data_IF_281605349311
#
_entry.id   IF_281605349311
#
_cell.length_a   1.000
_cell.length_b   1.000
_cell.length_c   1.000
_cell.angle_alpha   90.00
_cell.angle_beta   90.00
_cell.angle_gamma   90.00
#
_symmetry.space_group_name_H-M   'P 1'
#
loop_
_entity.id
_entity.type
_entity.pdbx_description
1 polymer ?
#
# COMPACT_ATOMS: atom_id res chain seq x y z
N UNK A 1 36.12 70.29 -28.11
CA UNK A 1 37.20 69.63 -27.66
C UNK A 1 36.05 69.62 -25.82
N UNK A 2 36.00 68.63 -25.24
CA UNK A 2 35.96 68.20 -23.95
C UNK A 2 35.00 66.99 -23.61
N UNK A 3 35.39 66.45 -23.44
CA UNK A 3 34.90 64.57 -22.69
C UNK A 3 34.79 65.06 -21.44
N UNK A 4 33.04 64.62 -21.19
CA UNK A 4 32.82 64.77 -19.73
C UNK A 4 32.74 63.12 -19.82
N UNK A 5 33.16 62.77 -18.38
CA UNK A 5 33.18 61.13 -17.27
C UNK A 5 32.38 61.13 -17.06
N UNK A 6 31.44 59.83 -17.41
CA UNK A 6 30.77 59.68 -16.67
C UNK A 6 30.76 58.62 -16.04
N UNK A 7 30.54 58.76 -14.39
CA UNK A 7 31.38 57.48 -13.51
C UNK A 7 29.69 56.28 -13.05
N UNK A 8 30.52 55.37 -13.45
CA UNK A 8 30.19 54.42 -12.96
C UNK A 8 30.31 53.63 -11.68
N UNK A 9 28.93 53.37 -10.77
CA UNK A 9 29.36 52.71 -9.28
C UNK A 9 29.39 51.60 -9.73
N UNK A 10 30.42 50.85 -9.47
CA UNK A 10 30.56 49.18 -9.87
C UNK A 10 29.77 48.22 -8.35
N UNK A 11 28.19 47.76 -7.84
CA UNK A 11 28.09 47.26 -7.15
C UNK A 11 28.49 45.82 -7.63
N UNK A 12 29.22 45.29 -6.36
CA UNK A 12 29.87 43.95 -6.04
C UNK A 12 28.88 43.46 -5.66
N UNK A 13 28.39 42.67 -6.73
CA UNK A 13 27.92 41.49 -5.69
C UNK A 13 28.60 40.65 -4.53
N UNK A 14 28.28 40.70 -4.08
CA UNK A 14 29.18 39.25 -2.60
C UNK A 14 28.72 38.07 -3.23
N UNK A 15 29.14 37.55 -4.37
CA UNK A 15 28.41 36.22 -4.45
C UNK A 15 29.43 35.14 -3.18
N UNK A 16 28.52 35.32 -1.74
CA UNK A 16 28.29 34.38 -0.70
C UNK A 16 28.30 33.02 -0.89
N UNK A 17 29.01 31.94 -1.85
CA UNK A 17 28.76 30.43 -2.10
C UNK A 17 28.10 29.77 -1.51
N UNK A 18 26.52 29.44 -1.82
CA UNK A 18 25.51 28.72 -1.27
C UNK A 18 26.10 27.46 -1.28
N UNK A 19 26.13 26.75 -0.53
CA UNK A 19 26.84 25.45 -0.18
C UNK A 19 25.73 24.33 -1.10
N UNK A 20 25.98 23.60 -2.14
CA UNK A 20 24.95 23.15 -2.97
C UNK A 20 24.33 21.48 -2.27
N UNK A 21 23.05 21.42 -2.43
CA UNK A 21 21.87 21.12 -2.00
C UNK A 21 22.22 19.53 -1.90
N UNK A 22 23.26 18.77 -2.41
CA UNK A 22 23.88 17.58 -2.26
C UNK A 22 24.40 17.54 -1.26
N UNK A 23 25.43 18.43 -0.78
CA UNK A 23 26.28 18.47 -0.09
C UNK A 23 25.80 18.88 1.47
N UNK A 24 24.85 19.65 1.22
CA UNK A 24 23.97 19.94 2.73
C UNK A 24 23.23 18.62 2.87
N UNK A 25 22.98 17.61 2.57
CA UNK A 25 21.86 16.48 2.55
C UNK A 25 22.97 15.33 2.43
N UNK A 26 24.20 15.03 2.55
CA UNK A 26 25.16 14.18 2.29
C UNK A 26 24.62 12.90 1.50
N UNK A 27 24.45 13.37 0.33
CA UNK A 27 23.72 12.19 -1.05
C UNK A 27 24.94 12.95 -2.05
N UNK A 28 25.43 11.94 -3.15
CA UNK A 28 26.33 11.93 -4.19
C UNK A 28 25.42 13.46 -5.49
N UNK A 29 26.10 14.10 -5.53
CA UNK A 29 26.18 14.92 -6.88
C UNK A 29 25.01 14.33 -8.18
N UNK A 30 25.48 13.42 -8.65
CA UNK A 30 25.03 12.18 -9.95
C UNK A 30 23.92 11.67 -9.19
N UNK A 31 23.74 10.94 -8.15
CA UNK A 31 22.07 10.49 -7.16
C UNK A 31 21.21 12.11 -7.00
N UNK A 32 21.36 13.40 -6.72
CA UNK A 32 20.71 14.19 -6.66
C UNK A 32 20.75 14.52 -7.88
N UNK A 33 21.22 14.47 -8.76
CA UNK A 33 20.82 15.25 -10.31
C UNK A 33 19.90 14.09 -10.51
N UNK A 34 19.98 12.68 -10.96
CA UNK A 34 19.33 11.66 -11.01
C UNK A 34 17.59 11.53 -10.09
N UNK A 35 16.66 12.03 -9.21
CA UNK A 35 16.16 12.25 -8.57
C UNK A 35 14.87 12.72 -9.67
N UNK A 36 13.79 12.28 -9.26
CA UNK A 36 12.41 12.96 -9.95
C UNK A 36 12.25 13.95 -9.17
N UNK A 37 11.34 14.55 -9.45
CA UNK A 37 10.67 16.13 -8.72
C UNK A 37 9.90 14.98 -7.40
N UNK A 38 9.98 15.80 -6.17
CA UNK A 38 9.14 15.24 -4.72
C UNK A 38 9.92 16.05 -3.54
N UNK A 39 9.59 15.08 -2.76
CA UNK A 39 10.27 15.45 -1.38
C UNK A 39 10.93 14.32 -0.78
N UNK A 40 12.13 14.87 -0.43
CA UNK A 40 13.11 13.65 0.34
C UNK A 40 13.33 13.54 1.24
N UNK A 41 13.80 12.55 1.76
CA UNK A 41 14.76 12.63 3.58
C UNK A 41 15.84 11.51 3.18
N UNK A 42 17.38 12.27 3.66
CA UNK A 42 18.16 11.33 3.85
C UNK A 42 18.28 11.15 5.44
N UNK A 43 18.04 9.55 5.76
CA UNK A 43 18.15 8.91 6.94
C UNK A 43 19.46 8.48 7.20
N UNK A 44 20.61 9.42 7.86
CA UNK A 44 21.86 8.92 8.23
C UNK A 44 21.90 8.38 9.85
N UNK A 45 22.21 7.14 9.60
CA UNK A 45 22.32 6.03 10.60
C UNK A 45 23.65 5.52 11.05
N UNK A 46 23.90 5.32 12.48
CA UNK A 46 25.13 4.43 12.76
C UNK A 46 25.63 3.28 11.74
N UNK A 47 24.78 2.38 11.14
CA UNK A 47 25.06 1.67 9.88
C UNK A 47 25.24 2.03 8.63
N UNK A 48 24.98 3.19 8.22
CA UNK A 48 24.47 3.71 6.73
C UNK A 48 23.94 4.92 6.43
N UNK A 49 23.75 4.98 5.40
CA UNK A 49 22.35 6.26 4.77
C UNK A 49 21.48 5.69 3.91
N UNK A 50 20.21 6.34 4.14
CA UNK A 50 18.85 5.69 3.28
C UNK A 50 18.21 6.70 2.48
N UNK A 51 17.96 6.83 1.60
CA UNK A 51 17.46 7.96 1.23
C UNK A 51 16.25 7.25 0.91
N UNK A 52 15.61 8.20 1.33
CA UNK A 52 13.41 7.90 0.82
C UNK A 52 13.40 8.72 0.44
N UNK A 53 12.42 8.63 -0.91
CA UNK A 53 11.61 9.12 -1.80
C UNK A 53 10.12 8.90 -0.84
N UNK A 54 9.47 9.97 0.03
CA UNK A 54 8.24 10.27 0.31
C UNK A 54 7.24 10.59 -0.75
N UNK A 55 5.71 9.37 -0.16
CA UNK A 55 4.38 9.82 -1.22
C UNK A 55 3.47 11.24 -0.78
N UNK A 56 4.17 12.22 -1.37
CA UNK A 56 3.10 13.08 -0.41
C UNK A 56 1.69 13.68 -1.22
N UNK A 57 1.84 12.92 -2.56
CA UNK A 57 0.61 13.26 -2.99
C UNK A 57 -0.43 12.17 -2.36
N UNK A 58 -0.09 10.82 -2.12
CA UNK A 58 -0.93 9.57 -1.19
C UNK A 58 -1.46 9.70 0.15
N UNK A 59 -0.47 10.26 0.34
CA UNK A 59 -0.37 10.73 2.20
C UNK A 59 0.17 11.89 2.60
N UNK A 60 -0.19 13.14 2.08
CA UNK A 60 0.48 14.24 2.16
C UNK A 60 -0.03 14.26 3.88
N UNK A 61 -0.73 14.30 5.02
CA UNK A 61 -0.49 14.55 6.08
C UNK A 61 0.72 13.90 6.68
N UNK A 62 0.95 12.39 6.21
CA UNK A 62 1.73 11.70 6.93
C UNK A 62 3.37 12.08 6.86
N UNK A 63 3.19 12.18 5.47
CA UNK A 63 5.07 12.93 5.34
C UNK A 63 4.44 14.01 5.41
N UNK A 64 3.79 15.35 6.22
CA UNK A 64 3.77 16.47 6.02
C UNK A 64 4.48 16.46 8.14
N UNK A 65 3.81 15.38 8.84
CA UNK A 65 4.06 15.16 10.62
C UNK A 65 5.38 14.87 10.16
N UNK A 66 6.07 13.55 9.45
CA UNK A 66 7.57 12.96 9.53
C UNK A 66 8.54 14.44 8.99
N UNK A 67 8.15 14.98 7.82
CA UNK A 67 9.05 16.12 7.56
C UNK A 67 9.17 17.24 8.93
N UNK A 68 7.62 17.40 9.25
CA UNK A 68 7.72 18.60 9.84
C UNK A 68 8.07 18.33 11.86
N UNK A 69 8.50 17.12 11.71
CA UNK A 69 9.10 16.64 13.12
C UNK A 69 11.08 16.69 12.87
N UNK A 70 10.65 15.89 11.52
CA UNK A 70 12.55 16.22 11.41
C UNK A 70 12.96 17.42 11.03
N UNK A 71 12.63 18.25 10.67
CA UNK A 71 12.93 19.48 10.35
C UNK A 71 12.60 20.46 12.00
N UNK A 72 12.29 19.74 12.86
CA UNK A 72 11.78 20.62 14.27
C UNK A 72 10.63 21.45 14.45
N UNK A 73 9.24 21.76 13.19
CA UNK A 73 8.60 22.62 12.86
C UNK A 73 7.54 22.32 13.37
N UNK A 74 7.15 21.24 13.42
CA UNK A 74 5.72 20.74 14.72
C UNK A 74 6.12 20.76 15.83
N UNK A 75 5.48 20.83 16.55
CA UNK A 75 5.34 21.49 18.39
C UNK A 75 4.70 20.01 18.47
N UNK A 76 5.71 19.33 19.73
CA UNK A 76 5.55 18.34 20.08
C UNK A 76 6.43 18.26 21.53
N UNK A 77 5.79 16.99 22.20
CA UNK A 77 5.99 17.04 23.73
C UNK A 77 7.02 16.39 24.45
N UNK A 78 8.35 16.15 23.35
CA UNK A 78 9.44 15.02 23.24
C UNK A 78 10.80 16.10 23.16
N UNK A 79 10.52 16.94 22.49
CA UNK A 79 11.91 17.63 21.82
C UNK A 79 11.45 19.18 22.52
N UNK A 80 12.36 20.53 22.46
CA UNK A 80 11.88 21.96 22.41
C UNK A 80 11.40 22.15 20.92
N UNK A 81 10.85 22.96 20.89
CA UNK A 81 10.40 23.42 19.79
C UNK A 81 11.92 24.32 19.16
N UNK A 82 11.65 23.71 17.73
CA UNK A 82 13.00 23.70 16.76
C UNK A 82 14.13 22.90 16.39
N UNK A 83 13.72 22.13 17.78
CA UNK A 83 14.55 20.74 17.54
C UNK A 83 14.38 19.62 16.64
N UNK A 84 15.65 19.18 15.87
CA UNK A 84 14.89 17.79 14.60
C UNK A 84 14.34 16.92 15.69
N UNK A 85 13.02 16.28 16.09
CA UNK A 85 12.58 15.42 16.47
C UNK A 85 13.63 14.07 16.69
N UNK A 86 13.85 13.71 14.98
CA UNK A 86 14.35 12.28 14.96
C UNK A 86 15.76 11.70 15.55
N UNK A 87 16.77 13.49 14.99
CA UNK A 87 17.84 13.26 15.36
C UNK A 87 18.19 12.32 16.79
N UNK A 88 19.33 11.42 16.99
CA UNK A 88 19.15 10.48 18.09
C UNK A 88 18.60 9.71 18.68
N UNK A 89 17.59 9.43 17.54
CA UNK A 89 16.62 7.88 18.24
C UNK A 89 16.93 6.79 17.46
N UNK A 90 16.84 6.09 18.03
CA UNK A 90 16.67 4.11 18.08
C UNK A 90 15.98 3.84 17.40
N UNK A 91 16.63 2.56 16.34
CA UNK A 91 15.72 1.45 15.75
C UNK A 91 15.07 0.61 16.86
N UNK A 92 14.68 0.60 17.50
CA UNK A 92 14.67 0.14 19.07
C UNK A 92 13.68 -1.41 18.46
N UNK A 93 13.08 -1.86 17.32
CA UNK A 93 12.94 -3.28 17.24
C UNK A 93 13.10 -3.53 15.34
N UNK A 94 13.63 -4.73 15.55
CA UNK A 94 14.41 -4.76 14.24
C UNK A 94 14.07 -6.26 14.02
N UNK A 95 13.12 -6.57 13.28
CA UNK A 95 13.49 -8.12 12.94
C UNK A 95 13.57 -8.32 11.70
N UNK A 96 14.62 -9.89 11.19
CA UNK A 96 14.34 -9.96 10.18
C UNK A 96 13.84 -10.97 9.52
N UNK A 97 14.05 -10.71 7.66
CA UNK A 97 12.76 -10.92 6.99
C UNK A 97 11.25 -10.35 7.77
N UNK A 98 11.49 -9.35 7.79
CA UNK A 98 10.17 -8.40 8.82
C UNK A 98 10.42 -6.59 8.51
N UNK A 99 11.16 -6.48 9.21
CA UNK A 99 10.98 -5.09 9.62
C UNK A 99 11.91 -4.59 10.50
N UNK A 100 12.65 -2.99 10.35
CA UNK A 100 13.01 -2.39 10.92
C UNK A 100 12.28 -0.99 11.58
N UNK A 101 11.61 -1.10 13.20
CA UNK A 101 11.09 0.19 13.93
C UNK A 101 11.96 1.17 14.32
N UNK A 102 11.70 2.61 14.15
CA UNK A 102 12.28 3.34 15.03
C UNK A 102 11.05 4.86 15.06
N UNK A 103 11.89 5.88 15.36
CA UNK A 103 10.93 7.30 15.57
C UNK A 103 10.50 6.79 16.84
N UNK A 104 10.86 6.42 17.69
CA UNK A 104 10.65 6.59 19.13
C UNK A 104 11.30 7.68 20.24
N UNK A 105 11.24 8.47 20.50
CA UNK A 105 12.10 9.46 21.03
C UNK A 105 12.58 8.86 22.81
N UNK A 106 12.00 7.79 22.98
CA UNK A 106 12.34 7.15 24.34
C UNK A 106 13.11 6.02 23.77
N UNK A 107 12.78 5.34 22.91
CA UNK A 107 13.46 3.97 22.79
C UNK A 107 12.81 2.62 23.02
N UNK A 108 11.57 2.94 23.75
CA UNK A 108 11.27 1.82 24.43
C UNK A 108 10.12 1.49 23.83
N UNK A 109 9.16 1.45 22.54
CA UNK A 109 8.49 1.23 21.85
C UNK A 109 7.26 2.16 22.19
N UNK A 110 7.30 2.86 22.91
CA UNK A 110 6.47 3.10 24.02
C UNK A 110 5.88 4.68 23.76
N UNK A 111 6.60 5.72 23.20
CA UNK A 111 7.09 7.03 23.38
C UNK A 111 6.34 7.32 21.80
N UNK A 112 5.92 8.63 21.98
CA UNK A 112 5.08 9.46 20.99
C UNK A 112 5.42 10.78 20.81
N UNK A 113 4.53 11.87 19.92
CA UNK A 113 5.21 13.18 19.79
C UNK A 113 4.48 13.79 20.82
N UNK A 114 3.40 12.87 21.52
CA UNK A 114 2.63 14.00 22.62
C UNK A 114 1.02 14.30 21.89
N UNK A 115 1.04 13.67 20.69
CA UNK A 115 -0.46 13.84 20.06
C UNK A 115 -0.63 12.22 19.08
N UNK A 116 -1.93 11.76 18.30
CA UNK A 116 -2.31 11.27 17.17
C UNK A 116 -3.04 11.85 16.16
N UNK A 117 -2.82 11.06 15.34
CA UNK A 117 -3.67 11.50 13.74
C UNK A 117 -3.81 10.04 12.94
N UNK A 118 -4.90 10.24 12.21
CA UNK A 118 -6.01 9.10 11.62
C UNK A 118 -5.01 8.61 10.56
N UNK A 119 -5.14 6.92 10.12
CA UNK A 119 -4.46 6.45 8.66
C UNK A 119 -5.04 7.23 7.71
N UNK A 120 -4.14 7.87 6.53
CA UNK A 120 -4.76 7.61 5.23
C UNK A 120 -4.81 6.82 4.52
N UNK A 121 -6.54 6.64 4.29
CA UNK A 121 -6.70 5.49 3.14
C UNK A 121 -5.82 5.56 1.79
N UNK A 122 -5.07 4.59 0.92
CA UNK A 122 -4.68 4.57 0.01
C UNK A 122 -4.73 3.58 -0.95
N UNK A 123 -4.10 3.18 -2.06
CA UNK A 123 -4.27 2.02 -2.62
C UNK A 123 -2.35 1.59 -2.49
N UNK A 124 -1.76 2.24 -1.84
CA UNK A 124 -0.10 1.49 -1.53
C UNK A 124 -0.24 0.21 -0.71
N UNK A 125 0.95 -0.61 -1.15
CA UNK A 125 1.07 -2.15 -0.60
C UNK A 125 2.07 -1.83 0.02
N UNK A 126 2.47 -3.05 0.80
CA UNK A 126 3.74 -3.48 1.23
C UNK A 126 4.45 -4.12 0.66
N UNK A 127 4.81 -4.29 -1.01
CA UNK A 127 4.85 -4.82 -2.22
C UNK A 127 6.34 -5.71 -1.56
N UNK A 128 7.49 -5.29 -0.97
CA UNK A 128 8.77 -5.53 -1.10
C UNK A 128 9.42 -4.96 0.19
N UNK A 129 10.84 -4.68 -0.12
CA UNK A 129 12.12 -4.04 0.82
C UNK A 129 11.82 -2.31 0.71
N UNK A 130 12.03 -1.94 1.74
CA UNK A 130 12.50 -0.23 1.80
C UNK A 130 10.92 0.08 1.73
N UNK A 131 9.77 -0.35 2.32
CA UNK A 131 8.52 0.38 1.97
C UNK A 131 8.62 0.81 3.11
N UNK A 132 8.15 2.31 3.28
CA UNK A 132 8.79 3.50 4.85
C UNK A 132 7.10 3.60 4.92
N UNK A 133 6.40 2.94 6.63
CA UNK A 133 4.96 3.28 6.93
C UNK A 133 4.81 3.00 8.75
N UNK A 134 4.28 3.86 8.85
CA UNK A 134 3.66 4.44 10.42
C UNK A 134 3.62 3.24 11.19
N UNK A 135 3.99 3.01 12.21
CA UNK A 135 3.63 1.83 13.42
C UNK A 135 2.87 2.75 14.19
N UNK A 136 1.94 1.66 14.23
CA UNK A 136 0.54 2.33 15.09
C UNK A 136 0.10 0.98 16.77
N UNK A 137 -0.66 1.34 16.93
CA UNK A 137 -1.29 0.44 18.08
C UNK A 137 -3.13 0.18 17.64
N UNK A 138 -3.45 0.20 16.48
CA UNK A 138 -4.64 0.31 16.46
C UNK A 138 -4.89 1.21 15.57
N UNK A 139 -5.72 1.28 14.65
CA UNK A 139 -6.68 1.92 13.28
C UNK A 139 -6.31 4.02 14.21
N UNK A 140 -6.11 4.95 13.94
CA UNK A 140 -5.72 5.98 13.73
C UNK A 140 -4.96 6.50 15.28
N UNK A 141 -3.84 5.94 15.45
CA UNK A 141 -3.21 6.33 15.94
C UNK A 141 -1.65 6.21 16.07
N UNK A 142 -1.62 6.71 15.02
CA UNK A 142 -0.13 7.56 14.11
C UNK A 142 0.33 8.24 15.11
N UNK A 143 1.51 8.62 15.43
CA UNK A 143 2.04 9.29 16.00
C UNK A 143 3.76 10.07 15.21
N UNK A 144 5.09 9.19 16.00
CA UNK A 144 6.38 9.57 15.58
C UNK A 144 6.62 8.24 14.75
N UNK A 145 6.20 7.06 15.46
CA UNK A 145 7.26 6.01 15.18
C UNK A 145 6.78 5.30 13.85
N UNK A 146 7.87 4.64 12.94
CA UNK A 146 7.74 4.54 11.99
C UNK A 146 8.60 2.88 11.46
N UNK A 147 8.27 2.46 10.71
CA UNK A 147 9.48 1.24 10.01
C UNK A 147 9.18 1.13 8.54
N UNK A 148 10.52 0.56 8.50
CA UNK A 148 11.00 -0.01 6.82
C UNK A 148 11.17 -1.30 6.42
N UNK A 149 10.36 -1.92 5.59
CA UNK A 149 10.00 -3.40 5.43
C UNK A 149 11.13 -4.29 4.98
N UNK A 150 11.61 -5.04 5.07
CA UNK A 150 12.71 -5.97 4.90
C UNK A 150 12.44 -7.15 3.25
N UNK A 151 10.97 -6.77 3.61
CA UNK A 151 10.37 -8.29 2.73
C UNK A 151 9.14 -7.98 2.11
N UNK A 152 7.85 -8.32 1.30
CA UNK A 152 7.10 -7.86 1.15
C UNK A 152 6.03 -8.36 2.11
N UNK A 153 5.25 -7.48 2.68
CA UNK A 153 4.29 -7.74 4.13
C UNK A 153 2.57 -7.19 3.52
N UNK A 154 2.48 -8.35 3.32
CA UNK A 154 0.78 -7.36 2.74
C UNK A 154 -0.34 -7.74 3.71
N UNK A 155 0.21 -8.47 4.52
CA UNK A 155 -0.56 -8.89 5.85
C UNK A 155 -0.85 -7.47 6.16
N UNK A 156 0.11 -6.68 6.55
CA UNK A 156 -0.19 -5.23 6.60
C UNK A 156 -0.75 -3.96 6.13
N UNK A 157 -1.24 -4.50 4.51
CA UNK A 157 -2.56 -3.13 3.72
C UNK A 157 -3.02 -3.03 4.26
N UNK A 158 -3.69 -1.42 4.01
CA UNK A 158 -4.52 -0.84 4.61
C UNK A 158 -4.22 -0.62 6.16
N UNK A 159 -3.51 -1.30 7.13
CA UNK A 159 -3.33 -1.18 8.29
C UNK A 159 -2.79 -0.27 9.02
N UNK A 160 -1.65 -0.01 8.15
CA UNK A 160 -0.44 0.92 8.28
C UNK A 160 -0.09 2.04 7.06
N UNK A 161 -0.40 3.51 7.28
CA UNK A 161 -0.21 4.17 6.53
C UNK A 161 1.54 4.17 6.04
N UNK A 162 1.37 3.69 4.74
CA UNK A 162 2.67 3.91 3.74
C UNK A 162 2.47 5.07 3.26
N UNK A 163 3.73 5.71 3.72
CA UNK A 163 4.24 7.68 3.10
C UNK A 163 5.32 7.78 2.47
N UNK A 164 6.25 6.72 2.26
CA UNK A 164 7.13 6.21 1.47
C UNK A 164 8.23 5.38 0.81
N UNK A 165 9.18 5.25 0.73
CA UNK A 165 10.04 4.27 -0.24
C UNK A 165 11.79 4.49 0.30
N UNK A 166 12.35 3.69 0.46
CA UNK A 166 13.99 3.62 0.24
C UNK A 166 14.25 3.16 -1.16
N UNK A 167 14.72 4.97 -1.86
CA UNK A 167 15.19 4.66 -3.03
C UNK A 167 16.83 3.95 -3.15
N UNK A 168 17.87 4.77 -2.46
CA UNK A 168 18.95 4.19 -2.19
C UNK A 168 19.24 3.70 -0.66
N UNK A 169 20.08 2.73 -0.22
CA UNK A 169 20.85 2.25 0.56
C UNK A 169 19.93 0.86 1.03
N UNK A 170 19.56 0.37 0.12
CA UNK A 170 18.57 -0.59 0.40
C UNK A 170 19.32 -1.84 1.12
N UNK A 171 20.32 -1.68 1.00
CA UNK A 171 21.66 -2.78 1.74
C UNK A 171 21.88 -2.32 3.26
N UNK A 172 21.46 -0.77 3.74
CA UNK A 172 21.50 -0.78 5.30
C UNK A 172 20.25 -1.34 6.30
N UNK A 173 19.46 -1.54 5.37
CA UNK A 173 18.18 -2.31 5.97
C UNK A 173 18.73 -3.51 6.21
N UNK A 174 19.33 -4.57 5.83
CA UNK A 174 19.47 -5.74 5.40
C UNK A 174 20.49 -5.64 6.77
N UNK A 175 21.76 -4.78 6.72
CA UNK A 175 22.44 -4.45 7.77
C UNK A 175 22.06 -4.69 9.28
N UNK A 176 21.16 -3.64 9.38
CA UNK A 176 20.58 -3.03 10.25
C UNK A 176 19.38 -4.72 10.90
N UNK A 177 19.31 -5.16 10.05
CA UNK A 177 18.28 -6.66 10.51
C UNK A 177 19.01 -7.16 10.88
N UNK A 178 20.23 -7.68 10.70
CA UNK A 178 21.00 -8.91 11.16
C UNK A 178 21.77 -8.45 12.02
N UNK A 179 22.10 -7.28 12.99
CA UNK A 179 22.43 -6.88 14.17
C UNK A 179 21.87 -7.94 15.21
N UNK A 180 22.80 -7.90 16.15
CA UNK A 180 22.48 -8.90 17.16
C UNK A 180 21.18 -7.88 18.13
N UNK A 181 20.31 -9.21 18.67
CA UNK A 181 19.45 -8.14 19.50
C UNK A 181 18.75 -8.85 20.75
N UNK A 182 18.58 -8.18 21.82
CA UNK A 182 18.26 -8.79 22.94
C UNK A 182 17.00 -8.95 22.97
N UNK A 183 16.10 -9.28 24.49
CA UNK A 183 14.80 -9.09 24.42
C UNK A 183 13.38 -8.26 23.43
N UNK A 184 12.82 -8.36 22.88
CA UNK A 184 11.55 -7.92 22.49
C UNK A 184 12.19 -7.36 20.83
N UNK A 185 12.95 -8.33 20.43
CA UNK A 185 13.96 -8.05 18.86
C UNK A 185 14.54 -6.64 18.96
N UNK A 186 15.20 -5.86 20.47
CA UNK A 186 15.68 -4.85 20.22
C UNK A 186 16.96 -4.71 20.49
N UNK A 187 17.86 -4.41 19.04
CA UNK A 187 19.42 -3.97 19.15
C UNK A 187 20.15 -3.92 20.31
N UNK A 188 21.28 -4.82 20.81
CA UNK A 188 22.04 -4.99 21.72
C UNK A 188 22.92 -3.66 21.57
N UNK A 189 23.58 -3.62 20.64
CA UNK A 189 24.46 -1.87 20.39
C UNK A 189 23.22 -0.91 19.75
N UNK A 190 23.36 -0.37 20.15
CA UNK A 190 22.06 0.77 19.33
C UNK A 190 22.59 0.81 18.20
N UNK A 191 21.32 1.19 17.14
CA UNK A 191 21.17 1.45 16.20
C UNK A 191 20.44 3.16 15.98
N UNK A 192 21.56 4.03 16.00
CA UNK A 192 20.73 5.84 15.99
C UNK A 192 21.07 5.77 14.56
N UNK A 193 19.32 6.29 14.52
CA UNK A 193 19.28 7.57 13.43
C UNK A 193 20.14 8.99 13.48
N UNK A 194 21.22 9.48 13.25
CA UNK A 194 22.04 10.53 13.69
C UNK A 194 21.36 11.40 13.51
N UNK A 195 20.99 11.50 12.09
CA UNK A 195 20.17 13.38 11.07
C UNK A 195 19.39 12.40 10.30
N UNK A 196 18.21 13.17 10.41
CA UNK A 196 17.20 13.61 9.12
C UNK A 196 17.31 14.37 8.53
N UNK A 197 17.71 14.26 7.09
CA UNK A 197 18.03 15.54 6.69
C UNK A 197 16.93 15.82 5.29
N UNK A 198 15.91 16.37 5.46
CA UNK A 198 14.88 16.70 4.42
C UNK A 198 14.87 17.59 3.07
N UNK A 199 14.43 17.58 2.37
CA UNK A 199 14.84 18.24 1.08
C UNK A 199 13.44 17.75 -0.20
N UNK A 200 12.92 19.45 -1.08
CA UNK A 200 12.86 18.58 -2.37
C UNK A 200 12.97 19.22 -3.41
N UNK A 201 12.45 18.75 -4.40
CA UNK A 201 12.98 18.81 -5.67
C UNK A 201 11.74 19.18 -6.70
N UNK A 202 11.86 20.08 -7.83
CA UNK A 202 10.83 20.30 -8.72
C UNK A 202 10.13 21.65 -8.10
N UNK A 203 9.98 22.29 -9.26
CA UNK A 203 9.18 23.56 -9.11
C UNK A 203 8.06 24.22 -8.08
N UNK A 204 7.16 22.63 -8.16
CA UNK A 204 5.60 22.38 -7.79
C UNK A 204 6.30 22.52 -5.75
N UNK A 205 7.58 21.73 -5.46
CA UNK A 205 7.79 21.66 -4.21
C UNK A 205 8.92 22.79 -3.45
N UNK A 206 8.81 23.86 -4.04
CA UNK A 206 9.16 25.16 -3.28
C UNK A 206 8.85 25.90 -2.55
N UNK A 207 7.31 25.61 -2.26
CA UNK A 207 6.55 26.22 -1.39
C UNK A 207 6.48 25.44 -0.46
N UNK A 208 6.70 23.84 -0.51
CA UNK A 208 6.27 22.94 0.25
C UNK A 208 6.95 23.59 1.71
N UNK A 209 5.49 23.30 2.41
CA UNK A 209 5.04 23.94 4.27
C UNK A 209 4.62 22.72 4.79
N UNK A 210 5.48 21.59 5.44
CA UNK A 210 5.33 20.69 6.20
C UNK A 210 4.57 21.01 7.50
N UNK A 211 4.72 21.64 8.06
CA UNK A 211 3.82 22.38 9.64
C UNK A 211 2.48 22.33 9.09
N UNK A 212 2.38 23.78 8.02
CA UNK A 212 0.95 24.39 7.36
C UNK A 212 0.07 23.37 6.85
N UNK A 213 0.80 22.08 6.17
CA UNK A 213 0.19 20.68 5.32
C UNK A 213 -0.55 19.92 6.46
N UNK A 214 0.03 19.74 7.83
CA UNK A 214 0.12 18.57 8.65
C UNK A 214 -1.05 19.58 9.53
N UNK A 215 -0.68 20.60 10.07
CA UNK A 215 -2.22 21.39 10.69
C UNK A 215 -3.17 21.29 10.22
N UNK A 216 -3.31 21.66 8.70
CA UNK A 216 -4.58 22.13 7.64
C UNK A 216 -4.93 20.66 7.44
N UNK A 217 -4.40 19.77 7.54
CA UNK A 217 -4.38 18.56 6.89
C UNK A 217 -5.33 17.59 7.71
N UNK A 218 -5.07 17.72 9.14
CA UNK A 218 -4.92 16.19 9.75
C UNK A 218 -6.53 16.03 10.06
N UNK A 219 -7.17 17.49 10.06
CA UNK A 219 -8.53 17.33 10.10
C UNK A 219 -9.71 16.94 9.22
N UNK A 220 -8.94 16.87 7.91
CA UNK A 220 -9.96 16.31 6.57
C UNK A 220 -9.23 14.79 6.38
N UNK A 221 -8.25 14.06 6.92
CA UNK A 221 -8.27 12.68 6.75
C UNK A 221 -9.36 11.77 6.69
N UNK A 222 -10.23 12.04 7.51
CA UNK A 222 -11.73 11.25 7.66
C UNK A 222 -12.66 11.68 6.27
N UNK A 223 -12.09 13.04 6.37
CA UNK A 223 -13.61 13.10 5.01
C UNK A 223 -12.84 13.03 3.47
N UNK A 224 -11.17 12.64 3.52
CA UNK A 224 -10.71 12.46 2.49
C UNK A 224 -10.82 10.69 2.49
N UNK A 225 -10.68 10.14 3.38
CA UNK A 225 -10.77 8.78 3.78
C UNK A 225 -12.14 8.22 2.96
N UNK A 226 -13.13 9.12 3.45
CA UNK A 226 -14.86 8.59 2.98
C UNK A 226 -14.86 8.71 2.12
N UNK A 227 -14.23 9.98 1.33
CA UNK A 227 -14.05 9.91 -0.30
C UNK A 227 -13.64 9.09 -1.09
N UNK A 228 -12.33 8.65 -0.63
CA UNK A 228 -11.32 7.18 -1.55
C UNK A 228 -12.62 6.23 -0.89
N UNK A 229 -12.85 5.99 -0.35
CA UNK A 229 -13.69 4.46 0.31
C UNK A 229 -14.88 4.76 -0.81
N UNK A 230 -16.00 5.67 -0.92
CA UNK A 230 -16.88 6.18 -2.15
C UNK A 230 -16.14 5.80 -3.19
N UNK A 231 -15.40 6.53 -3.86
CA UNK A 231 -14.56 6.38 -5.26
C UNK A 231 -14.47 4.80 -5.63
N UNK A 232 -13.88 3.78 -4.52
CA UNK A 232 -13.50 2.47 -4.47
C UNK A 232 -14.76 1.63 -4.77
N UNK A 233 -16.23 2.12 -4.19
CA UNK A 233 -17.27 1.46 -3.96
C UNK A 233 -18.03 1.70 -5.47
N UNK A 234 -17.79 3.01 -5.87
CA UNK A 234 -18.45 3.43 -7.05
C UNK A 234 -17.19 2.67 -8.42
N UNK A 235 -16.20 2.38 -8.38
CA UNK A 235 -15.46 2.31 -9.03
C UNK A 235 -15.69 0.66 -9.22
N UNK A 236 -16.07 -0.27 -8.21
CA UNK A 236 -16.75 -1.86 -7.71
C UNK A 236 -17.99 -1.80 -8.57
N UNK A 237 -18.59 -0.88 -8.32
CA UNK A 237 -19.54 -1.14 -9.16
C UNK A 237 -19.98 -0.84 -10.73
N UNK A 238 -19.08 0.37 -11.06
CA UNK A 238 -18.96 0.05 -12.95
C UNK A 238 -18.57 -1.11 -13.23
N UNK A 239 -17.22 -1.83 -12.25
CA UNK A 239 -16.77 -3.06 -12.97
C UNK A 239 -17.66 -4.58 -12.47
N UNK A 240 -18.69 -4.23 -11.66
CA UNK A 240 -19.29 -5.36 -11.73
C UNK A 240 -20.62 -4.84 -13.13
N UNK A 241 -21.37 -3.60 -13.41
CA UNK A 241 -21.97 -3.27 -14.07
C UNK A 241 -21.53 -3.72 -15.48
N UNK A 242 -20.24 -3.47 -16.04
CA UNK A 242 -19.76 -3.87 -17.09
C UNK A 242 -19.30 -5.82 -17.16
N UNK A 243 -19.14 -6.08 -15.65
CA UNK A 243 -19.19 -7.55 -16.00
C UNK A 243 -20.04 -8.46 -15.94
N UNK A 244 -21.12 -7.75 -15.50
CA UNK A 244 -22.55 -8.64 -15.68
C UNK A 244 -23.59 -8.27 -16.72
N UNK A 245 -22.93 -7.02 -17.95
CA UNK A 245 -23.28 -6.97 -19.08
C UNK A 245 -23.55 -8.22 -20.26
N UNK A 246 -25.03 -7.67 -20.66
CA UNK A 246 -25.44 -9.53 -21.14
C UNK A 246 -25.40 -10.23 -20.95
N UNK A 247 -25.05 -11.02 -19.56
CA UNK A 247 -25.60 -11.62 -18.48
C UNK A 247 -27.17 -11.70 -18.24
N UNK A 248 -27.41 -13.04 -18.08
CA UNK A 248 -28.83 -13.21 -17.26
C UNK A 248 -28.74 -13.09 -15.90
N UNK A 249 -29.80 -12.83 -14.85
CA UNK A 249 -29.39 -12.50 -13.72
C UNK A 249 -30.75 -13.13 -12.90
N UNK A 250 -30.58 -14.62 -12.19
CA UNK A 250 -31.70 -15.39 -11.35
C UNK A 250 -32.11 -14.39 -9.94
N UNK A 251 -33.37 -15.04 -9.88
CA UNK A 251 -33.69 -14.75 -8.59
C UNK A 251 -32.90 -14.56 -7.31
N UNK A 252 -31.76 -15.37 -7.22
CA UNK A 252 -30.93 -15.47 -6.36
C UNK A 252 -29.67 -14.35 -6.27
N UNK A 253 -29.71 -14.23 -7.20
CA UNK A 253 -28.93 -12.83 -7.68
C UNK A 253 -27.60 -13.16 -8.49
N UNK A 254 -27.46 -14.77 -9.24
CA UNK A 254 -26.67 -15.08 -9.45
C UNK A 254 -26.78 -14.64 -10.97
N UNK A 255 -25.61 -14.08 -11.56
CA UNK A 255 -25.45 -14.03 -12.94
C UNK A 255 -24.68 -14.83 -13.50
N UNK A 256 -24.85 -15.51 -15.30
CA UNK A 256 -25.22 -16.32 -15.55
C UNK A 256 -24.96 -16.13 -17.37
N UNK A 257 -23.80 -16.48 -17.89
CA UNK A 257 -23.80 -16.25 -19.85
C UNK A 257 -23.62 -17.62 -20.11
N UNK A 258 -24.30 -18.12 -21.11
CA UNK A 258 -23.89 -19.45 -21.82
C UNK A 258 -23.12 -19.37 -22.40
N UNK A 259 -21.76 -19.25 -23.01
CA UNK A 259 -20.92 -18.75 -23.83
C UNK A 259 -20.46 -19.78 -24.95
N UNK A 260 -21.04 -21.03 -24.95
CA UNK A 260 -21.24 -21.72 -25.85
C UNK A 260 -22.49 -23.37 -25.43
N UNK A 261 -23.44 -23.36 -26.20
CA UNK A 261 -24.26 -23.84 -26.65
C UNK A 261 -23.98 -25.59 -26.92
N UNK A 262 -25.06 -26.77 -26.18
CA UNK A 262 -25.50 -27.20 -26.53
C UNK A 262 -26.79 -28.45 -26.61
N UNK A 263 -27.64 -27.73 -27.57
CA UNK A 263 -29.12 -28.46 -27.69
C UNK A 263 -29.19 -29.58 -26.84
N UNK A 264 -28.33 -30.62 -27.54
CA UNK A 264 -28.61 -32.31 -27.50
C UNK A 264 -28.40 -32.38 -26.26
N UNK A 265 -27.57 -31.55 -25.44
CA UNK A 265 -27.35 -32.08 -24.04
C UNK A 265 -27.96 -32.05 -23.15
N UNK A 266 -27.95 -33.24 -21.96
CA UNK A 266 -28.37 -34.16 -21.13
C UNK A 266 -28.51 -32.15 -19.89
N UNK A 267 -29.20 -32.07 -19.46
CA UNK A 267 -29.49 -31.48 -18.45
C UNK A 267 -29.23 -31.74 -16.80
N UNK A 268 -28.59 -31.59 -15.90
CA UNK A 268 -28.70 -32.65 -14.60
C UNK A 268 -29.59 -31.94 -13.69
N UNK A 269 -30.00 -32.83 -12.62
CA UNK A 269 -31.32 -32.88 -11.98
C UNK A 269 -30.27 -32.70 -10.58
N UNK A 270 -31.23 -32.36 -9.71
CA UNK A 270 -30.63 -32.53 -8.13
C UNK A 270 -30.32 -33.54 -7.93
N UNK A 271 -28.89 -33.80 -7.18
CA UNK A 271 -28.45 -35.01 -6.86
C UNK A 271 -27.70 -35.68 -8.16
N UNK A 272 -27.42 -35.21 -9.29
CA UNK A 272 -26.63 -35.95 -10.76
C UNK A 272 -25.58 -36.06 -10.26
N UNK A 273 -24.65 -36.81 -10.37
CA UNK A 273 -23.54 -36.65 -10.31
C UNK A 273 -22.94 -35.79 -11.77
N UNK A 274 -22.10 -34.85 -11.44
CA UNK A 274 -21.84 -34.23 -12.60
C UNK A 274 -20.16 -34.14 -13.21
N UNK A 275 -19.28 -33.71 -13.80
CA UNK A 275 -17.91 -33.70 -14.28
C UNK A 275 -18.12 -32.15 -14.76
N UNK A 276 -16.73 -31.15 -14.16
CA UNK A 276 -17.19 -29.70 -14.79
C UNK A 276 -15.64 -29.11 -14.73
N UNK A 277 -14.87 -28.79 -15.78
CA UNK A 277 -13.55 -28.18 -15.58
C UNK A 277 -14.32 -26.26 -15.73
N UNK A 278 -13.57 -26.13 -14.68
CA UNK A 278 -13.42 -24.52 -14.47
C UNK A 278 -12.21 -24.16 -14.10
N UNK A 279 -12.60 -22.37 -14.28
CA UNK A 279 -11.36 -21.33 -14.09
C UNK A 279 -12.48 -20.08 -13.10
N UNK A 280 -11.68 -20.57 -11.92
CA UNK A 280 -12.20 -19.61 -10.68
C UNK A 280 -11.44 -18.04 -10.52
N UNK A 281 -11.39 -16.73 -10.94
CA UNK A 281 -11.03 -15.49 -10.54
C UNK A 281 -12.14 -14.82 -10.06
N UNK A 282 -11.17 -13.46 -8.80
CA UNK A 282 -11.90 -12.18 -8.44
C UNK A 282 -12.10 -11.56 -9.78
N UNK A 283 -12.65 -10.92 -9.10
CA UNK A 283 -13.20 -9.30 -10.21
C UNK A 283 -12.54 -8.80 -10.65
N UNK A 284 -11.01 -8.25 -9.59
CA UNK A 284 -9.96 -7.93 -10.56
C UNK A 284 -8.75 -8.65 -11.11
N UNK A 285 -9.46 -9.72 -11.46
CA UNK A 285 -8.58 -11.00 -12.94
C UNK A 285 -7.91 -11.98 -12.01
N UNK A 286 -7.44 -11.82 -10.42
CA UNK A 286 -6.81 -12.89 -10.25
C UNK A 286 -7.35 -14.05 -9.98
N UNK A 287 -6.57 -15.03 -10.52
CA UNK A 287 -7.14 -16.67 -10.48
C UNK A 287 -6.86 -17.07 -9.35
N UNK A 288 -7.44 -18.03 -9.10
CA UNK A 288 -7.40 -18.60 -7.41
C UNK A 288 -7.15 -20.11 -7.64
N UNK A 289 -7.82 -20.47 -8.67
CA UNK A 289 -8.03 -21.87 -8.87
C UNK A 289 -8.19 -22.50 -10.57
N UNK A 290 -7.91 -23.16 -11.10
CA UNK A 290 -8.45 -23.46 -12.54
C UNK A 290 -8.07 -25.07 -12.79
N UNK A 291 -9.14 -25.86 -12.93
CA UNK A 291 -8.86 -27.02 -13.53
C UNK A 291 -9.17 -27.42 -14.99
N UNK A 292 -8.84 -26.49 -15.96
CA UNK A 292 -8.39 -26.36 -17.29
C UNK A 292 -6.56 -26.81 -17.05
N UNK A 293 -6.01 -26.18 -16.40
CA UNK A 293 -4.63 -26.10 -16.32
C UNK A 293 -3.83 -27.34 -15.85
N UNK A 294 -4.99 -28.41 -14.95
CA UNK A 294 -4.50 -29.70 -14.99
C UNK A 294 -4.85 -30.83 -15.40
N UNK A 295 -6.15 -30.35 -16.36
CA UNK A 295 -6.48 -31.41 -17.27
C UNK A 295 -7.41 -32.57 -16.58
N UNK A 296 -7.85 -31.96 -15.29
CA UNK A 296 -8.72 -33.11 -14.38
C UNK A 296 -9.87 -32.12 -14.13
N UNK A 297 -11.44 -32.56 -14.70
CA UNK A 297 -12.58 -32.18 -14.28
C UNK A 297 -12.72 -32.18 -12.64
N UNK A 298 -13.78 -31.55 -11.78
CA UNK A 298 -13.63 -31.64 -10.81
C UNK A 298 -15.30 -32.85 -10.69
N UNK A 299 -15.67 -33.66 -10.22
CA UNK A 299 -16.85 -34.27 -9.73
C UNK A 299 -17.71 -34.24 -8.69
N UNK A 300 -18.99 -33.83 -8.43
CA UNK A 300 -19.78 -33.91 -7.28
C UNK A 300 -21.10 -33.77 -7.39
N UNK A 301 -22.24 -34.38 -6.74
CA UNK A 301 -23.59 -34.44 -6.88
C UNK A 301 -23.88 -32.66 -6.21
N UNK A 302 -24.50 -32.40 -7.88
CA UNK A 302 -24.85 -30.70 -7.96
C UNK A 302 -26.50 -30.70 -7.12
N UNK A 303 -26.62 -29.70 -6.70
CA UNK A 303 -27.70 -29.10 -5.91
C UNK A 303 -28.07 -29.89 -4.75
N UNK A 304 -26.44 -30.38 -3.92
CA UNK A 304 -26.84 -30.41 -2.72
C UNK A 304 -25.65 -30.05 -1.69
N UNK A 305 -25.05 -29.04 -2.04
CA UNK A 305 -24.64 -28.58 -1.11
C UNK A 305 -23.24 -28.84 -0.68
N UNK A 306 -22.57 -29.41 -1.63
CA UNK A 306 -21.02 -30.05 -1.69
C UNK A 306 -20.03 -29.10 -2.48
N UNK A 307 -20.94 -27.87 -3.03
CA UNK A 307 -20.04 -26.75 -3.48
C UNK A 307 -20.96 -25.46 -3.56
N UNK A 308 -20.19 -23.97 -3.84
CA UNK A 308 -20.72 -23.22 -2.98
C UNK A 308 -22.45 -22.49 -3.79
N UNK A 309 -23.17 -22.05 -3.25
CA UNK A 309 -24.40 -21.95 -3.83
C UNK A 309 -24.83 -21.39 -4.90
N UNK A 310 -23.99 -20.61 -5.49
CA UNK A 310 -23.95 -19.97 -6.99
C UNK A 310 -23.46 -21.27 -8.13
N UNK A 311 -22.37 -21.82 -7.74
CA UNK A 311 -22.20 -23.01 -8.15
C UNK A 311 -23.37 -24.81 -8.55
N UNK A 312 -23.77 -24.82 -7.13
CA UNK A 312 -25.17 -25.57 -7.06
C UNK A 312 -26.23 -25.00 -8.14
N UNK A 313 -26.49 -23.47 -8.14
CA UNK A 313 -27.33 -23.17 -9.40
C UNK A 313 -27.29 -23.15 -10.39
N UNK A 314 -25.61 -22.63 -11.16
CA UNK A 314 -25.14 -22.18 -12.38
C UNK A 314 -25.10 -23.21 -12.54
N UNK A 315 -24.78 -24.53 -12.30
CA UNK A 315 -24.52 -26.18 -13.07
C UNK A 315 -25.81 -26.51 -13.32
N UNK A 316 -26.72 -26.59 -12.66
CA UNK A 316 -27.91 -27.02 -13.10
C UNK A 316 -28.72 -26.10 -13.93
N UNK A 317 -28.15 -24.73 -14.64
CA UNK A 317 -28.46 -23.89 -15.63
C UNK A 317 -27.82 -24.69 -16.54
N UNK A 318 -26.89 -25.57 -16.89
CA UNK A 318 -26.35 -25.96 -18.15
C UNK A 318 -27.13 -27.33 -18.79
N UNK A 319 -26.33 -27.47 -19.76
CA UNK A 319 -26.37 -28.99 -20.31
C UNK A 319 -25.39 -29.02 -20.47
N UNK A 320 -24.93 -30.87 -20.71
CA UNK A 320 -23.35 -31.26 -21.22
C UNK A 320 -23.59 -30.99 -22.41
N UNK A 321 -21.89 -30.55 -22.38
CA UNK A 321 -21.14 -29.81 -23.54
C UNK A 321 -21.17 -28.47 -23.56
N UNK A 322 -22.03 -27.55 -22.22
CA UNK A 322 -21.90 -26.25 -22.35
C UNK A 322 -21.08 -25.51 -21.51
N UNK A 323 -20.59 -24.08 -21.88
CA UNK A 323 -19.70 -23.50 -21.44
C UNK A 323 -20.63 -22.27 -20.65
N UNK A 324 -20.22 -21.81 -20.04
CA UNK A 324 -20.75 -20.53 -19.53
C UNK A 324 -19.87 -19.78 -18.68
N UNK A 325 -19.75 -18.54 -18.23
CA UNK A 325 -19.58 -17.58 -17.44
C UNK A 325 -20.34 -17.54 -16.21
N UNK A 326 -20.18 -17.57 -15.07
CA UNK A 326 -20.95 -17.09 -14.19
C UNK A 326 -20.41 -15.92 -13.32
N UNK A 327 -21.00 -15.00 -12.96
CA UNK A 327 -20.63 -14.45 -12.14
C UNK A 327 -21.37 -13.74 -10.52
N UNK A 328 -20.57 -14.78 -9.71
CA UNK A 328 -21.67 -15.39 -8.32
C UNK A 328 -21.22 -14.04 -7.40
N UNK A 329 -22.17 -13.52 -6.64
CA UNK A 329 -22.06 -12.81 -5.52
C UNK A 329 -21.96 -13.44 -4.21
N UNK A 330 -20.97 -12.59 -3.41
CA UNK A 330 -20.53 -13.04 -2.10
C UNK A 330 -21.40 -13.90 -1.77
N UNK A 331 -22.67 -14.01 -1.29
CA UNK A 331 -23.98 -14.09 -0.69
C UNK A 331 -24.07 -16.10 -1.38
N UNK A 332 -23.57 -15.89 -2.16
CA UNK A 332 -23.84 -17.27 -2.81
C UNK A 332 -22.68 -17.64 -3.16
N UNK A 333 -21.31 -17.38 -2.78
CA UNK A 333 -19.89 -17.74 -2.70
C UNK A 333 -19.35 -18.04 -1.10
N UNK A 334 -18.69 -17.37 -0.56
CA UNK A 334 -18.05 -17.40 0.74
C UNK A 334 -18.73 -16.48 1.48
N UNK A 335 -19.11 -15.52 1.20
CA UNK A 335 -19.41 -14.64 2.39
C UNK A 335 -18.61 -13.61 3.26
N UNK A 336 -18.56 -13.27 3.88
CA UNK A 336 -17.92 -12.40 4.95
C UNK A 336 -16.48 -13.11 5.73
N UNK A 337 -16.82 -14.36 5.46
CA UNK A 337 -15.24 -15.46 5.81
C UNK A 337 -14.37 -15.49 4.71
N UNK A 338 -14.58 -15.28 3.80
CA UNK A 338 -13.94 -15.98 2.24
C UNK A 338 -13.29 -17.15 2.14
N UNK A 339 -12.46 -17.66 1.58
CA UNK A 339 -11.85 -18.76 1.73
C UNK A 339 -10.25 -18.80 1.22
N UNK A 340 -9.83 -19.54 1.85
CA UNK A 340 -8.09 -20.69 1.46
C UNK A 340 -6.70 -19.05 1.21
N UNK A 341 -7.52 -18.36 2.18
CA UNK A 341 -6.59 -17.02 2.17
C UNK A 341 -6.06 -16.21 0.78
N UNK A 342 -7.02 -16.55 0.03
CA UNK A 342 -7.06 -16.13 -1.38
C UNK A 342 -7.98 -15.76 -1.69
N UNK A 343 -9.18 -15.90 -1.01
CA UNK A 343 -10.58 -15.35 -0.95
C UNK A 343 -10.65 -14.22 -0.42
N UNK A 344 -11.02 -13.05 -0.28
CA UNK A 344 -11.18 -12.17 0.48
C UNK A 344 -12.88 -12.32 1.15
N UNK A 345 -13.02 -11.34 2.12
CA UNK A 345 -14.26 -11.50 2.44
C UNK A 345 -15.21 -10.73 1.53
N UNK A 346 -16.85 -11.07 1.62
CA UNK A 346 -17.07 -10.08 0.97
C UNK A 346 -17.43 -10.23 -0.53
N UNK A 347 -16.06 -10.92 -1.18
CA UNK A 347 -15.67 -10.93 -2.80
C UNK A 347 -16.63 -11.86 -3.32
N UNK A 348 -16.88 -10.94 -4.99
CA UNK A 348 -17.67 -11.41 -5.94
C UNK A 348 -16.83 -12.19 -6.75
N UNK A 349 -16.90 -13.69 -7.38
CA UNK A 349 -16.24 -14.13 -8.23
C UNK A 349 -16.88 -14.73 -9.32
N UNK A 350 -15.89 -14.63 -10.49
CA UNK A 350 -16.15 -14.75 -11.48
C UNK A 350 -15.74 -16.35 -11.82
N UNK A 351 -16.34 -17.20 -12.46
CA UNK A 351 -16.11 -18.46 -12.93
C UNK A 351 -16.46 -18.79 -14.19
N UNK A 352 -15.46 -19.53 -15.25
CA UNK A 352 -16.04 -19.87 -16.36
C UNK A 352 -15.99 -21.32 -16.49
N UNK A 353 -16.65 -21.83 -16.74
CA UNK A 353 -17.50 -23.55 -16.58
C UNK A 353 -17.38 -24.20 -18.20
N UNK A 354 -17.67 -25.05 -17.67
CA UNK A 354 -17.94 -26.88 -18.57
C UNK A 354 -18.26 -27.71 -18.06
N UNK A 355 -19.41 -28.11 -18.64
CA UNK A 355 -20.08 -28.89 -17.77
C UNK A 355 -20.01 -30.69 -18.61
N UNK A 356 -18.74 -30.92 -18.36
CA UNK A 356 -18.17 -32.19 -19.19
C UNK A 356 -19.16 -33.09 -19.37
N UNK A 357 -19.79 -33.57 -18.06
CA UNK A 357 -20.42 -35.00 -17.95
C UNK A 357 -22.00 -34.45 -17.08
N UNK A 358 -22.79 -35.29 -17.37
CA UNK A 358 -24.01 -35.70 -16.53
C UNK A 358 -24.27 -37.28 -16.19
N UNK A 359 -23.59 -37.70 -15.06
CA UNK A 359 -23.55 -39.05 -15.24
C UNK A 359 -25.32 -39.57 -14.66
#
# INVERSE_FOLDING_TARGET
MNLKLISCIGLGISLIGCTPMYKKMNVDKELFNGLQDGVYANLQTSKGNMLVKFEDKKSPVTVANFVGLAEGKIDNKAKKAGEPFYDGTKFHRVIENFMIQGGDPQGTGMGDPGYRFDDEKNDLKHTGKGILSMANSGPNTNGSQFFITQVATPWLDGKHTIFGEVVHGLDVIDTIAKVEKGPQDKPVTDVVLEKVSVFTKGEEYKKYDAAKIFNEGKAKIQENNKAYLAKLEEEAKKQLEELSKGMEKTASGLFYKITQTNAEGKAPSKGSMVAVHYAGRLVNGTEFDNSFKRGEPIEFPVGTGRVIPGWDEGIMLLKEGEKATLLIPSELAYGARGAGGVIPPNAWLIFDVELVKVK
#
